data_IF_378266283977
#
_entry.id   IF_378266283977
#
_cell.length_a   1.000
_cell.length_b   1.000
_cell.length_c   1.000
_cell.angle_alpha   90.00
_cell.angle_beta   90.00
_cell.angle_gamma   90.00
#
_symmetry.space_group_name_H-M   'P 1'
#
loop_
_entity.id
_entity.type
_entity.pdbx_description
1 polymer ?
#
# COMPACT_ATOMS: atom_id res chain seq x y z
N UNK A 1 18.65 28.14 1.61
CA UNK A 1 19.35 29.38 2.02
C UNK A 1 18.23 30.10 2.99
N UNK A 2 17.93 31.00 4.57
CA UNK A 2 16.78 31.48 4.85
C UNK A 2 16.13 32.26 4.10
N UNK A 3 14.73 32.55 4.04
CA UNK A 3 14.64 33.86 3.10
C UNK A 3 14.82 35.23 3.29
N UNK A 4 15.40 35.31 4.56
CA UNK A 4 16.02 36.88 5.06
C UNK A 4 17.26 37.03 3.98
N UNK A 5 17.96 36.11 4.37
CA UNK A 5 19.62 35.80 4.02
C UNK A 5 19.74 35.93 2.17
N UNK A 6 18.55 35.31 1.33
CA UNK A 6 18.47 35.42 0.07
C UNK A 6 17.94 36.63 -0.49
N UNK A 7 17.15 37.61 0.26
CA UNK A 7 16.82 38.55 -0.13
C UNK A 7 17.82 39.78 -0.05
N UNK A 8 18.46 39.92 1.08
CA UNK A 8 19.47 40.90 1.58
C UNK A 8 20.61 40.35 0.74
N UNK A 9 21.32 39.19 0.50
CA UNK A 9 22.19 38.79 -0.27
C UNK A 9 22.34 38.83 -1.45
N UNK A 10 20.81 38.50 -2.40
CA UNK A 10 20.99 38.56 -3.66
C UNK A 10 19.91 39.41 -4.50
N UNK A 11 18.68 38.98 -3.62
CA UNK A 11 17.77 39.68 -4.69
C UNK A 11 17.97 41.35 -4.69
N UNK A 12 18.43 41.67 -3.48
CA UNK A 12 18.42 43.13 -3.82
C UNK A 12 19.16 43.51 -4.82
N UNK A 13 20.12 42.86 -5.00
CA UNK A 13 21.57 43.27 -5.95
C UNK A 13 21.33 43.02 -7.29
N UNK A 14 20.46 42.21 -7.69
CA UNK A 14 20.20 41.40 -8.95
C UNK A 14 18.73 41.28 -9.49
N UNK A 15 18.24 42.43 -9.24
CA UNK A 15 16.41 42.73 -9.64
C UNK A 15 15.72 41.98 -11.04
N UNK A 16 16.60 41.45 -11.83
CA UNK A 16 15.94 40.84 -13.12
C UNK A 16 16.56 39.50 -12.83
N UNK A 17 17.07 38.79 -12.04
CA UNK A 17 17.53 37.48 -11.63
C UNK A 17 16.76 36.35 -12.72
N UNK A 18 14.83 36.79 -11.96
CA UNK A 18 14.00 35.82 -11.88
C UNK A 18 13.92 35.99 -13.24
N UNK A 19 13.69 36.80 -14.07
CA UNK A 19 12.95 37.06 -15.47
C UNK A 19 14.05 36.68 -15.96
N UNK A 20 15.74 36.85 -16.29
CA UNK A 20 16.94 36.19 -16.74
C UNK A 20 16.98 34.90 -16.85
N UNK A 21 16.74 34.03 -15.40
CA UNK A 21 17.13 32.74 -15.49
C UNK A 21 15.38 31.95 -16.35
N UNK A 22 14.41 33.00 -15.92
CA UNK A 22 13.30 31.96 -16.69
C UNK A 22 13.35 32.37 -18.32
N UNK A 23 13.67 33.01 -19.22
CA UNK A 23 13.97 33.55 -19.90
C UNK A 23 14.93 32.30 -21.11
N UNK A 24 15.81 31.93 -19.72
CA UNK A 24 16.69 30.83 -20.27
C UNK A 24 16.15 29.27 -20.11
N UNK A 25 15.14 29.22 -19.57
CA UNK A 25 14.30 28.16 -19.95
C UNK A 25 13.63 27.78 -21.35
N UNK A 26 14.13 28.80 -21.89
CA UNK A 26 12.98 28.95 -23.61
C UNK A 26 14.70 27.83 -24.88
N UNK A 27 15.60 28.13 -23.83
CA UNK A 27 16.88 27.75 -24.72
C UNK A 27 17.51 26.91 -24.44
N UNK A 28 17.54 25.71 -24.98
CA UNK A 28 18.15 24.50 -25.16
C UNK A 28 18.89 23.78 -23.84
N UNK A 29 19.44 24.80 -22.64
CA UNK A 29 20.37 24.09 -21.54
C UNK A 29 19.84 24.14 -20.14
N UNK A 30 18.89 22.55 -20.67
CA UNK A 30 17.72 22.12 -19.59
C UNK A 30 18.09 21.86 -18.52
N UNK A 31 18.83 21.86 -18.17
CA UNK A 31 19.02 20.96 -16.07
C UNK A 31 19.16 21.87 -15.37
N UNK A 32 19.96 22.87 -15.12
CA UNK A 32 20.32 23.74 -13.86
C UNK A 32 19.76 25.09 -13.70
N UNK A 33 18.59 25.28 -15.09
CA UNK A 33 17.49 26.40 -14.81
C UNK A 33 16.30 26.11 -14.52
N UNK A 34 15.90 25.36 -14.51
CA UNK A 34 14.29 24.52 -14.02
C UNK A 34 14.49 24.26 -12.66
N UNK A 35 15.68 23.78 -12.44
CA UNK A 35 16.53 23.51 -10.72
C UNK A 35 16.21 24.77 -10.15
N UNK A 36 17.12 25.65 -10.47
CA UNK A 36 17.44 27.21 -9.91
C UNK A 36 15.78 27.74 -9.88
N UNK A 37 15.14 27.79 -10.54
CA UNK A 37 13.79 28.45 -10.57
C UNK A 37 12.63 27.68 -9.43
N UNK A 38 12.29 26.21 -9.65
CA UNK A 38 12.24 25.48 -8.14
C UNK A 38 12.79 26.13 -6.80
N UNK A 39 13.99 26.01 -7.10
CA UNK A 39 14.74 26.84 -5.73
C UNK A 39 14.11 28.21 -5.52
N UNK A 40 13.81 29.02 -6.32
CA UNK A 40 13.28 30.01 -6.35
C UNK A 40 11.95 30.21 -5.92
N UNK A 41 11.64 29.76 -5.82
CA UNK A 41 9.38 29.21 -6.27
C UNK A 41 9.47 28.87 -5.23
N UNK A 42 9.81 28.17 -4.31
CA UNK A 42 10.30 27.92 -3.05
C UNK A 42 9.95 29.11 -2.01
N UNK A 43 10.89 30.04 -2.62
CA UNK A 43 10.35 31.42 -1.81
C UNK A 43 9.25 32.46 -1.90
N UNK A 44 8.11 32.45 -0.54
CA UNK A 44 6.91 32.45 -0.66
C UNK A 44 6.76 34.11 -1.70
N UNK A 45 7.75 35.09 -0.91
CA UNK A 45 7.86 36.32 -1.92
C UNK A 45 8.57 36.85 -3.11
N UNK A 46 8.70 35.80 -3.58
CA UNK A 46 9.23 35.89 -5.20
C UNK A 46 8.31 35.01 -5.56
N UNK A 47 7.26 33.98 -5.36
CA UNK A 47 6.37 33.00 -5.99
C UNK A 47 5.61 33.65 -7.34
N UNK A 48 5.04 34.59 -7.03
CA UNK A 48 3.95 35.65 -7.76
C UNK A 48 4.77 35.89 -8.93
N UNK A 49 6.34 36.33 -8.90
CA UNK A 49 7.33 36.64 -9.65
C UNK A 49 7.78 35.66 -10.48
N UNK A 50 8.07 34.46 -10.09
CA UNK A 50 8.49 33.07 -10.84
C UNK A 50 7.24 33.12 -12.11
N UNK A 51 6.12 33.32 -11.22
CA UNK A 51 4.78 32.74 -12.25
C UNK A 51 4.09 33.74 -13.35
N UNK A 52 4.57 34.91 -13.13
CA UNK A 52 4.62 35.74 -14.00
C UNK A 52 5.49 35.72 -15.25
N UNK A 53 6.91 35.53 -15.04
CA UNK A 53 8.39 35.35 -15.65
C UNK A 53 7.43 33.87 -16.74
N UNK A 54 7.60 33.27 -15.84
CA UNK A 54 6.95 31.58 -16.75
C UNK A 54 5.95 31.45 -17.73
N UNK A 55 5.09 32.77 -17.35
CA UNK A 55 3.46 33.01 -17.78
C UNK A 55 2.66 31.58 -17.64
N UNK A 56 2.84 31.81 -16.70
CA UNK A 56 2.02 30.68 -15.61
C UNK A 56 0.81 30.88 -16.19
N UNK A 57 -0.13 31.74 -16.34
CA UNK A 57 -1.56 31.63 -16.58
C UNK A 57 -2.00 31.67 -17.64
N UNK A 58 -0.99 31.78 -18.97
CA UNK A 58 -1.16 31.49 -20.28
C UNK A 58 -1.00 30.15 -20.77
N UNK A 59 -2.22 29.98 -21.50
CA UNK A 59 -2.10 28.30 -22.58
C UNK A 59 -0.76 28.15 -23.72
N UNK A 60 -0.48 29.21 -23.86
CA UNK A 60 1.23 29.64 -24.57
C UNK A 60 2.33 30.15 -24.14
N UNK A 61 2.25 30.03 -22.10
CA UNK A 61 3.23 30.06 -21.89
C UNK A 61 4.38 29.41 -21.83
N UNK A 62 5.18 29.18 -21.02
CA UNK A 62 6.65 28.34 -20.92
C UNK A 62 6.44 27.19 -20.30
N UNK A 63 5.54 26.86 -19.61
CA UNK A 63 4.99 25.63 -18.95
C UNK A 63 4.50 25.09 -19.70
N UNK A 64 3.44 25.17 -20.59
CA UNK A 64 2.13 24.91 -21.11
C UNK A 64 2.64 24.34 -22.41
N UNK A 65 3.64 25.38 -22.95
CA UNK A 65 4.38 25.12 -24.35
C UNK A 65 5.68 23.89 -24.27
N UNK A 66 5.99 23.80 -23.41
CA UNK A 66 7.09 22.22 -22.57
C UNK A 66 6.40 20.80 -22.67
N UNK A 67 5.12 21.49 -22.03
CA UNK A 67 4.51 20.20 -21.82
C UNK A 67 4.04 19.68 -22.92
N UNK A 68 3.29 20.36 -23.93
CA UNK A 68 3.23 19.73 -25.39
C UNK A 68 3.59 19.39 -26.06
N UNK A 69 5.12 20.23 -25.80
CA UNK A 69 6.19 19.10 -26.42
C UNK A 69 6.49 17.92 -26.76
N UNK A 70 6.09 17.74 -25.22
CA UNK A 70 6.52 16.16 -24.95
C UNK A 70 5.85 15.19 -25.89
N UNK A 71 4.35 15.94 -26.31
CA UNK A 71 3.87 15.16 -27.05
C UNK A 71 3.93 15.02 -28.43
N UNK A 72 4.90 16.16 -28.68
CA UNK A 72 5.35 15.43 -30.60
C UNK A 72 6.95 15.86 -30.62
N UNK A 73 8.24 15.58 -29.85
CA UNK A 73 8.97 15.34 -30.40
C UNK A 73 9.79 15.57 -29.43
N UNK A 74 11.18 14.69 -29.52
CA UNK A 74 12.49 13.84 -29.22
C UNK A 74 12.08 14.24 -27.18
N UNK A 75 12.69 13.02 -26.77
CA UNK A 75 12.49 12.67 -25.45
C UNK A 75 13.85 13.84 -24.09
N UNK A 76 13.68 14.39 -23.45
CA UNK A 76 14.01 15.65 -23.32
C UNK A 76 14.58 14.43 -21.78
N UNK A 77 16.05 14.83 -21.62
CA UNK A 77 17.06 14.35 -20.36
C UNK A 77 16.16 13.95 -19.08
N UNK A 78 15.97 12.64 -18.67
CA UNK A 78 14.98 12.61 -17.34
C UNK A 78 15.57 13.38 -16.20
N UNK A 79 16.41 13.98 -16.29
CA UNK A 79 17.33 15.38 -15.21
C UNK A 79 16.42 16.23 -15.79
N UNK A 80 15.87 16.40 -16.86
CA UNK A 80 15.08 17.54 -16.98
C UNK A 80 13.56 17.17 -16.45
N UNK A 81 13.13 16.24 -17.11
CA UNK A 81 11.81 16.10 -16.21
C UNK A 81 11.29 15.55 -15.53
N UNK A 82 12.46 14.90 -14.42
CA UNK A 82 12.16 15.23 -12.63
C UNK A 82 12.01 16.74 -12.64
N UNK A 83 13.26 17.42 -12.54
CA UNK A 83 13.36 19.73 -11.86
C UNK A 83 12.28 19.97 -12.97
N UNK A 84 11.61 19.39 -14.23
CA UNK A 84 10.28 20.14 -14.73
C UNK A 84 9.01 19.76 -13.81
N UNK A 85 8.80 18.76 -13.95
CA UNK A 85 7.79 17.62 -13.25
C UNK A 85 7.53 18.44 -11.43
N UNK A 86 8.69 18.66 -11.11
CA UNK A 86 8.74 18.76 -9.30
C UNK A 86 8.61 20.53 -9.28
N UNK A 87 9.36 20.63 -10.40
CA UNK A 87 8.63 22.78 -10.45
C UNK A 87 7.16 22.37 -10.43
N UNK A 88 6.21 21.67 -11.68
CA UNK A 88 5.12 21.75 -11.83
C UNK A 88 4.03 21.37 -11.00
N UNK A 89 4.31 20.25 -10.17
CA UNK A 89 3.73 20.07 -9.00
C UNK A 89 3.85 20.95 -7.93
N UNK A 90 4.75 21.35 -7.60
CA UNK A 90 5.12 22.26 -6.68
C UNK A 90 3.95 23.65 -6.79
N UNK A 91 4.16 24.29 -8.26
CA UNK A 91 3.34 25.53 -8.20
C UNK A 91 2.00 25.18 -8.24
N UNK A 92 1.35 23.90 -8.64
CA UNK A 92 0.01 23.27 -8.83
C UNK A 92 -0.85 23.55 -7.40
N UNK A 93 0.51 22.84 -6.12
CA UNK A 93 0.26 22.97 -5.22
C UNK A 93 -0.25 24.21 -4.56
N UNK A 94 0.46 25.20 -4.99
CA UNK A 94 0.24 26.72 -4.61
C UNK A 94 -0.77 27.17 -5.00
N UNK A 95 -1.99 27.86 -4.24
CA UNK A 95 -2.98 28.41 -4.21
C UNK A 95 -2.95 29.56 -5.77
N UNK A 96 -2.14 30.87 -5.56
CA UNK A 96 -1.76 31.47 -6.87
C UNK A 96 -1.73 30.73 -8.47
N UNK A 97 -0.43 29.62 -8.01
CA UNK A 97 -0.13 29.17 -9.17
C UNK A 97 -0.69 28.29 -9.89
N UNK A 98 -1.80 27.31 -9.13
CA UNK A 98 -2.71 26.37 -9.32
C UNK A 98 -3.69 27.20 -9.91
N UNK A 99 -4.55 28.09 -9.32
CA UNK A 99 -5.66 29.14 -10.43
C UNK A 99 -5.12 29.86 -11.73
N UNK A 100 -3.79 30.22 -11.84
CA UNK A 100 -3.20 30.06 -13.16
C UNK A 100 -3.04 29.10 -13.91
N UNK A 101 -2.46 28.01 -13.37
CA UNK A 101 -2.45 26.79 -14.05
C UNK A 101 -4.01 26.03 -14.60
N UNK A 102 -4.47 26.30 -13.87
CA UNK A 102 -5.98 25.98 -14.26
C UNK A 102 -6.72 26.59 -15.11
N UNK A 103 -6.57 27.87 -14.92
CA UNK A 103 -7.23 28.92 -15.81
C UNK A 103 -6.37 29.03 -17.27
N UNK A 104 -4.99 28.19 -17.37
CA UNK A 104 -4.35 27.95 -18.34
C UNK A 104 -4.80 26.23 -19.61
N UNK A 105 -5.86 26.02 -18.61
CA UNK A 105 -5.86 24.75 -18.74
C UNK A 105 -4.77 23.03 -19.01
N UNK A 106 -4.19 23.18 -17.73
CA UNK A 106 -3.16 22.05 -17.75
C UNK A 106 -4.16 20.96 -17.16
N UNK A 107 -4.82 20.75 -16.80
CA UNK A 107 -6.01 19.37 -16.60
C UNK A 107 -5.97 18.89 -18.46
N UNK A 108 -6.12 19.64 -19.75
CA UNK A 108 -6.80 19.36 -20.41
C UNK A 108 -5.59 18.91 -21.25
N UNK A 109 -4.05 19.67 -21.06
CA UNK A 109 -3.01 19.28 -21.80
C UNK A 109 -2.34 18.06 -21.46
N UNK A 110 -2.59 17.61 -20.10
CA UNK A 110 -2.32 16.51 -19.15
C UNK A 110 -2.97 15.26 -20.18
N UNK A 111 -4.61 15.33 -20.03
CA UNK A 111 -5.31 14.41 -20.85
C UNK A 111 -4.71 14.11 -22.26
N UNK A 112 -4.26 15.42 -23.12
CA UNK A 112 -3.55 15.25 -24.97
C UNK A 112 -2.55 14.48 -24.18
N UNK A 113 -1.79 14.53 -23.55
CA UNK A 113 -0.75 13.49 -23.18
C UNK A 113 -1.19 12.17 -23.15
N UNK A 114 -1.78 12.03 -22.53
CA UNK A 114 -1.94 10.56 -21.78
C UNK A 114 -2.31 9.43 -22.88
N UNK A 115 -3.07 10.67 -23.53
CA UNK A 115 -4.32 9.60 -25.47
C UNK A 115 -2.77 9.39 -25.89
N UNK A 116 -1.90 9.76 -26.09
CA UNK A 116 -0.87 9.20 -27.33
C UNK A 116 -0.12 8.77 -26.39
N UNK A 117 -0.30 7.23 -27.27
CA UNK A 117 0.43 6.10 -27.11
C UNK A 117 1.79 6.06 -27.45
N UNK A 118 2.38 6.97 -28.28
CA UNK A 118 3.65 7.15 -28.75
C UNK A 118 4.48 7.58 -27.55
N UNK A 119 4.40 7.79 -26.52
CA UNK A 119 4.68 8.47 -25.51
C UNK A 119 5.27 7.66 -24.42
N UNK A 120 6.95 7.88 -23.76
CA UNK A 120 7.27 6.57 -23.38
C UNK A 120 6.44 6.83 -21.36
N UNK A 121 6.30 5.61 -20.99
CA UNK A 121 5.93 5.70 -20.17
C UNK A 121 6.24 6.08 -18.66
N UNK A 122 7.18 6.69 -18.60
CA UNK A 122 7.85 7.26 -17.54
C UNK A 122 7.24 8.73 -17.53
N UNK A 123 7.56 9.60 -18.60
CA UNK A 123 6.34 10.85 -19.12
C UNK A 123 5.02 10.64 -18.86
N UNK A 124 4.30 9.82 -18.71
CA UNK A 124 3.26 8.89 -18.23
C UNK A 124 2.85 9.36 -17.35
N UNK A 125 3.79 8.51 -16.40
CA UNK A 125 3.78 8.39 -14.65
C UNK A 125 3.77 9.59 -14.28
N UNK A 126 4.64 10.89 -14.75
CA UNK A 126 4.84 11.77 -14.35
C UNK A 126 3.62 13.13 -14.65
N UNK A 127 2.88 13.04 -15.21
CA UNK A 127 1.60 13.40 -16.05
C UNK A 127 0.44 13.36 -15.11
N UNK A 128 0.53 11.70 -14.89
CA UNK A 128 -0.78 10.93 -13.46
C UNK A 128 -0.14 11.69 -12.53
N UNK A 129 1.00 11.51 -11.80
CA UNK A 129 1.34 12.27 -10.56
C UNK A 129 0.46 14.04 -10.85
N UNK A 130 1.26 14.10 -11.30
CA UNK A 130 1.13 15.75 -11.78
C UNK A 130 -0.84 16.26 -11.02
N UNK A 131 -1.28 15.30 -12.10
CA UNK A 131 -2.78 15.19 -11.94
C UNK A 131 -3.51 14.80 -10.87
N UNK A 132 -3.17 14.31 -10.11
CA UNK A 132 -2.93 13.55 -8.50
C UNK A 132 -3.00 14.75 -7.37
N UNK A 133 -1.58 15.84 -7.78
CA UNK A 133 -1.61 17.20 -7.32
C UNK A 133 -2.59 17.87 -7.60
N UNK A 134 -3.00 17.96 -8.71
CA UNK A 134 -4.14 18.66 -9.07
C UNK A 134 -5.72 18.41 -8.75
N UNK A 135 -5.80 17.22 -8.23
CA UNK A 135 -7.15 16.67 -7.29
C UNK A 135 -6.91 17.65 -6.22
N UNK A 136 -5.78 17.44 -5.39
CA UNK A 136 -5.84 18.18 -4.33
C UNK A 136 -6.22 19.46 -3.66
N UNK A 137 -5.41 19.96 -4.77
CA UNK A 137 -5.01 21.75 -5.17
C UNK A 137 -6.65 22.40 -5.78
N UNK A 138 -7.06 21.66 -6.82
CA UNK A 138 -7.88 22.37 -7.96
C UNK A 138 -9.11 22.15 -7.87
N UNK A 139 -10.10 22.89 -7.65
CA UNK A 139 -11.59 22.58 -7.51
C UNK A 139 -12.34 22.51 -8.84
N UNK A 140 -11.91 22.66 -10.08
CA UNK A 140 -12.22 21.79 -11.23
C UNK A 140 -11.68 21.13 -12.06
N UNK A 141 -10.32 20.71 -11.26
CA UNK A 141 -9.66 19.55 -11.98
C UNK A 141 -10.83 18.06 -12.55
N UNK A 142 -11.50 17.64 -11.50
CA UNK A 142 -12.50 16.61 -11.76
C UNK A 142 -13.42 16.98 -12.67
N UNK A 143 -14.44 18.01 -12.64
CA UNK A 143 -15.07 18.15 -13.75
C UNK A 143 -14.23 18.63 -15.88
N UNK A 144 -12.89 19.20 -15.12
CA UNK A 144 -11.72 18.96 -16.33
C UNK A 144 -11.59 18.26 -16.86
N UNK A 145 -11.41 17.02 -16.07
CA UNK A 145 -10.71 15.84 -16.35
C UNK A 145 -11.84 14.52 -16.58
N UNK A 146 -13.02 14.79 -16.42
CA UNK A 146 -14.18 13.82 -17.30
C UNK A 146 -14.44 14.52 -18.56
N UNK A 147 -14.88 15.67 -18.81
CA UNK A 147 -15.48 16.39 -19.74
C UNK A 147 -14.20 16.12 -21.16
N UNK A 148 -13.22 16.29 -20.44
CA UNK A 148 -12.15 15.92 -21.36
C UNK A 148 -11.73 14.70 -21.51
N UNK A 149 -12.61 13.55 -21.54
CA UNK A 149 -12.33 12.01 -21.81
C UNK A 149 -10.92 11.29 -20.66
N UNK A 150 -10.69 12.01 -19.75
CA UNK A 150 -9.16 11.97 -19.18
C UNK A 150 -9.27 10.32 -18.47
N UNK A 151 -10.64 10.05 -18.16
CA UNK A 151 -10.92 8.41 -17.85
C UNK A 151 -10.51 7.45 -18.96
N UNK A 152 -11.48 7.54 -20.23
CA UNK A 152 -11.27 6.87 -21.21
C UNK A 152 -9.25 6.66 -21.56
N UNK A 153 -8.76 8.32 -21.75
CA UNK A 153 -7.86 8.10 -21.91
C UNK A 153 -6.50 6.86 -20.61
N UNK A 154 -6.85 6.98 -19.86
CA UNK A 154 -6.56 6.20 -18.56
C UNK A 154 -6.80 5.01 -18.81
N UNK A 155 -7.52 4.43 -19.23
CA UNK A 155 -7.94 3.15 -19.66
C UNK A 155 -7.41 2.63 -20.45
N UNK A 156 -7.48 3.16 -21.52
CA UNK A 156 -6.78 2.81 -22.56
C UNK A 156 -5.25 2.86 -22.59
N UNK A 157 -4.72 3.69 -21.66
CA UNK A 157 -3.13 3.63 -21.55
C UNK A 157 -3.01 2.43 -20.52
N UNK A 158 -3.68 2.44 -19.41
CA UNK A 158 -4.00 1.55 -18.69
C UNK A 158 -3.22 -0.16 -19.67
N UNK A 159 -4.81 -0.46 -20.29
CA UNK A 159 -4.37 -1.63 -21.04
C UNK A 159 -3.60 -1.53 -22.03
N UNK A 160 -3.07 -0.61 -22.69
CA UNK A 160 -1.74 -1.13 -23.48
C UNK A 160 -0.46 -1.53 -23.05
N UNK A 161 -0.59 -0.65 -21.58
CA UNK A 161 0.65 -1.15 -21.11
C UNK A 161 0.83 -2.56 -20.70
N UNK A 162 -0.21 -3.15 -20.07
CA UNK A 162 -0.57 -4.32 -19.96
C UNK A 162 -0.19 -5.17 -20.84
N UNK A 163 -0.85 -5.08 -22.10
CA UNK A 163 -0.32 -6.16 -23.17
C UNK A 163 1.10 -5.48 -23.88
N UNK A 164 1.42 -4.26 -23.68
CA UNK A 164 3.12 -4.48 -23.83
C UNK A 164 4.05 -5.54 -22.95
N UNK A 165 3.88 -5.20 -21.69
CA UNK A 165 4.52 -5.91 -20.61
C UNK A 165 4.21 -7.52 -20.84
N UNK A 166 2.74 -7.86 -21.12
CA UNK A 166 2.75 -9.31 -21.37
C UNK A 166 3.34 -10.08 -22.84
N UNK A 167 3.34 -8.66 -23.90
CA UNK A 167 4.85 -9.63 -24.99
C UNK A 167 5.94 -9.31 -24.96
N UNK A 168 6.63 -8.68 -23.90
CA UNK A 168 7.97 -8.92 -23.59
C UNK A 168 8.61 -7.94 -23.91
N UNK A 169 8.38 -6.62 -23.81
CA UNK A 169 8.45 -5.38 -23.83
C UNK A 169 8.74 -4.23 -22.59
N UNK A 170 10.02 -3.92 -22.25
CA UNK A 170 10.07 -3.09 -21.44
C UNK A 170 9.46 -2.52 -20.11
N UNK A 171 10.08 -3.65 -19.53
CA UNK A 171 8.69 -4.16 -18.24
C UNK A 171 8.88 -3.05 -17.01
N UNK A 172 10.36 -2.40 -16.72
CA UNK A 172 10.21 -1.72 -15.60
C UNK A 172 9.02 -0.07 -15.31
N UNK A 173 9.44 1.10 -16.66
CA UNK A 173 8.35 1.73 -16.62
C UNK A 173 7.09 1.60 -17.07
N UNK A 174 6.73 0.66 -17.86
CA UNK A 174 5.42 0.40 -18.09
C UNK A 174 4.82 -0.06 -16.82
N UNK A 175 5.62 -1.02 -15.69
CA UNK A 175 4.78 -1.55 -14.52
C UNK A 175 4.33 -0.17 -13.55
N UNK A 176 5.71 0.95 -13.44
CA UNK A 176 5.29 2.06 -12.59
C UNK A 176 3.75 2.99 -13.09
N UNK A 177 3.93 3.00 -14.33
CA UNK A 177 3.04 3.47 -15.09
C UNK A 177 1.47 3.02 -14.89
N UNK A 178 1.44 1.63 -14.52
CA UNK A 178 0.50 0.59 -14.40
C UNK A 178 0.30 1.16 -12.77
N UNK A 179 1.04 0.98 -11.80
CA UNK A 179 0.72 1.22 -10.40
C UNK A 179 0.21 2.68 -10.42
N UNK A 180 0.95 3.91 -11.21
CA UNK A 180 0.58 5.27 -10.38
C UNK A 180 -1.05 5.18 -11.27
N UNK A 181 -1.56 4.46 -12.30
CA UNK A 181 -2.80 4.49 -12.88
C UNK A 181 -3.51 3.77 -12.15
N UNK A 182 -3.32 2.77 -11.56
CA UNK A 182 -4.11 1.85 -10.25
C UNK A 182 -4.51 2.84 -8.95
N UNK A 183 -3.61 3.11 -8.90
CA UNK A 183 -3.46 4.48 -7.45
C UNK A 183 -4.83 5.56 -7.56
N UNK A 184 -4.46 5.89 -8.64
CA UNK A 184 -5.08 6.97 -9.50
C UNK A 184 -6.43 6.63 -9.18
N UNK A 185 -7.15 5.55 -10.03
CA UNK A 185 -8.41 4.73 -9.85
C UNK A 185 -8.77 4.67 -8.07
N UNK A 186 -7.62 4.32 -7.65
CA UNK A 186 -8.52 4.03 -6.85
C UNK A 186 -8.55 4.93 -5.35
N UNK A 187 -7.80 5.69 -6.11
CA UNK A 187 -7.97 7.28 -4.95
C UNK A 187 -9.18 7.88 -5.73
N UNK A 188 -9.32 7.74 -7.13
CA UNK A 188 -10.70 8.59 -7.06
C UNK A 188 -11.92 8.04 -7.38
N UNK A 189 -11.80 6.39 -6.25
CA UNK A 189 -13.44 5.79 -5.74
C UNK A 189 -13.21 5.98 -4.44
N UNK A 190 -12.37 6.28 -3.68
CA UNK A 190 -12.55 6.55 -2.40
C UNK A 190 -12.52 7.91 -1.99
N UNK A 191 -12.43 8.77 -2.78
CA UNK A 191 -12.48 9.66 -2.94
C UNK A 191 -13.70 10.42 -3.29
N UNK A 192 -14.08 11.95 -2.21
CA UNK A 192 -15.72 12.46 -2.43
C UNK A 192 -15.73 13.05 -4.02
N UNK A 193 -14.98 13.83 -4.56
CA UNK A 193 -14.60 14.56 -5.64
C UNK A 193 -15.25 14.20 -7.28
N UNK A 194 -15.23 12.37 -7.38
CA UNK A 194 -15.67 11.95 -8.47
C UNK A 194 -16.71 11.71 -8.76
N UNK A 195 -17.77 11.53 -7.81
CA UNK A 195 -19.07 11.33 -7.49
C UNK A 195 -19.77 10.19 -8.11
N UNK A 196 -20.96 10.03 -8.83
CA UNK A 196 -21.56 9.32 -10.16
C UNK A 196 -20.81 8.65 -10.98
N UNK A 197 -19.66 9.81 -11.60
CA UNK A 197 -18.74 9.94 -12.90
C UNK A 197 -18.14 8.48 -12.80
N UNK A 198 -17.69 7.89 -12.07
CA UNK A 198 -16.98 6.24 -11.91
C UNK A 198 -18.36 4.95 -11.79
N UNK A 199 -19.43 5.70 -11.60
CA UNK A 199 -20.22 4.38 -11.08
C UNK A 199 -20.30 3.28 -12.59
N UNK A 200 -19.72 3.91 -13.94
CA UNK A 200 -19.94 2.74 -15.17
C UNK A 200 -18.51 2.25 -15.65
N UNK A 201 -17.48 2.44 -13.89
CA UNK A 201 -15.86 2.01 -14.59
C UNK A 201 -15.75 0.35 -14.76
N UNK A 202 -17.11 -0.28 -14.07
CA UNK A 202 -16.90 -1.69 -14.76
C UNK A 202 -17.31 -1.88 -15.58
N UNK A 203 -18.19 -1.25 -15.97
CA UNK A 203 -18.78 -1.37 -17.59
C UNK A 203 -17.77 -1.36 -19.00
N UNK A 204 -16.18 -0.86 -18.44
CA UNK A 204 -15.52 -0.79 -19.02
C UNK A 204 -14.19 -2.05 -19.86
N UNK A 205 -13.18 -1.89 -20.11
CA UNK A 205 -12.49 -3.05 -19.86
C UNK A 205 -11.77 -2.91 -18.65
N UNK A 206 -12.10 -2.33 -17.54
CA UNK A 206 -11.15 -2.47 -16.05
C UNK A 206 -11.23 -3.87 -15.78
N UNK A 207 -12.57 -4.68 -15.64
CA UNK A 207 -12.51 -6.17 -14.98
C UNK A 207 -11.53 -7.42 -15.90
N UNK A 208 -11.71 -6.98 -17.56
CA UNK A 208 -10.91 -7.58 -17.91
C UNK A 208 -9.23 -7.41 -17.84
N UNK A 209 -8.94 -5.74 -17.68
CA UNK A 209 -7.85 -5.82 -17.23
C UNK A 209 -6.84 -6.28 -15.92
N UNK A 210 -8.24 -5.82 -14.93
CA UNK A 210 -8.10 -6.53 -13.67
C UNK A 210 -7.63 -8.22 -13.30
N UNK A 211 -8.70 -9.19 -14.14
CA UNK A 211 -8.49 -10.53 -14.42
C UNK A 211 -6.80 -10.75 -15.08
N UNK A 212 -6.15 -10.17 -16.27
CA UNK A 212 -4.82 -9.67 -16.90
C UNK A 212 -4.26 -9.99 -15.52
N UNK A 213 -3.92 -8.90 -14.33
CA UNK A 213 -3.29 -8.12 -13.81
C UNK A 213 -3.10 -9.78 -12.84
N UNK A 214 -3.99 -10.02 -12.41
CA UNK A 214 -4.24 -11.25 -11.37
C UNK A 214 -3.66 -12.73 -11.96
N UNK A 215 -4.03 -12.54 -13.17
CA UNK A 215 -3.53 -14.22 -13.92
C UNK A 215 -1.88 -13.83 -13.97
N UNK A 216 -1.23 -13.40 -14.36
CA UNK A 216 -0.06 -12.46 -14.56
C UNK A 216 0.53 -12.07 -13.39
N UNK A 217 0.02 -12.17 -12.15
CA UNK A 217 0.67 -11.55 -11.09
C UNK A 217 2.32 -12.05 -10.82
N UNK A 218 2.80 -12.80 -11.10
CA UNK A 218 4.28 -12.76 -11.09
C UNK A 218 5.05 -12.13 -12.21
N UNK A 219 4.40 -11.79 -13.05
CA UNK A 219 4.80 -10.73 -14.19
C UNK A 219 4.91 -9.32 -13.64
N UNK A 220 3.64 -8.81 -13.30
CA UNK A 220 3.71 -7.44 -12.79
C UNK A 220 4.19 -7.31 -10.99
N UNK A 221 4.20 -8.17 -10.37
CA UNK A 221 4.91 -8.40 -8.86
C UNK A 221 3.53 -8.14 -7.62
N UNK A 222 3.98 -8.47 -6.49
CA UNK A 222 2.85 -8.18 -5.44
C UNK A 222 2.55 -7.06 -5.21
N UNK A 223 3.03 -6.09 -5.36
CA UNK A 223 2.64 -4.29 -5.69
C UNK A 223 1.20 -4.02 -6.46
N UNK A 224 1.51 -4.45 -7.71
CA UNK A 224 0.32 -4.41 -8.69
C UNK A 224 -0.69 -5.49 -8.79
N UNK A 225 -0.48 -6.56 -8.16
CA UNK A 225 -1.79 -7.39 -7.50
C UNK A 225 -2.09 -7.05 -6.33
N UNK A 226 -1.48 -6.42 -5.23
CA UNK A 226 -2.48 -5.62 -4.41
C UNK A 226 -3.26 -4.49 -4.78
N UNK A 227 -2.22 -3.64 -5.33
CA UNK A 227 -3.51 -2.13 -6.08
C UNK A 227 -4.47 -2.92 -7.20
N UNK A 228 -4.29 -4.24 -7.95
CA UNK A 228 -5.82 -4.59 -8.20
C UNK A 228 -6.41 -4.95 -7.47
N UNK A 229 -6.41 -5.81 -6.52
CA UNK A 229 -7.35 -6.27 -5.68
C UNK A 229 -7.90 -5.58 -4.47
N UNK A 230 -7.15 -4.15 -4.07
CA UNK A 230 -7.82 -2.55 -3.58
C UNK A 230 -8.13 -2.24 -4.66
N UNK A 231 -8.28 -1.81 -5.76
CA UNK A 231 -9.33 -1.60 -7.10
C UNK A 231 -10.31 -2.47 -6.91
N UNK A 232 -10.82 -3.56 -7.24
CA UNK A 232 -11.76 -4.36 -7.21
C UNK A 232 -12.47 -4.51 -6.28
N UNK A 233 -11.83 -4.11 -4.76
CA UNK A 233 -12.66 -3.97 -3.38
C UNK A 233 -12.99 -3.23 -3.29
N UNK A 234 -12.48 -1.64 -3.55
CA UNK A 234 -13.30 -0.34 -3.67
C UNK A 234 -14.18 0.21 -4.10
N UNK A 235 -13.92 -0.49 -5.71
CA UNK A 235 -15.43 -0.51 -6.55
C UNK A 235 -16.40 -1.33 -5.51
N UNK A 236 -16.48 -2.29 -5.57
CA UNK A 236 -17.45 -3.11 -4.99
C UNK A 236 -17.85 -2.57 -3.40
N UNK A 237 -17.09 -1.84 -2.61
CA UNK A 237 -17.53 -1.12 -1.74
C UNK A 237 -18.51 -0.33 -1.87
N UNK A 238 -17.88 0.47 -2.80
CA UNK A 238 -18.62 2.01 -3.51
C UNK A 238 -20.31 1.24 -4.28
N UNK A 239 -20.16 0.33 -4.86
CA UNK A 239 -21.55 0.19 -5.97
C UNK A 239 -21.35 -1.79 -5.38
N UNK A 240 -21.76 -2.01 -4.38
CA UNK A 240 -22.58 -3.46 -4.08
C UNK A 240 -22.93 -4.45 -5.33
N UNK A 241 -24.33 -3.56 -5.86
CA UNK A 241 -24.98 -3.96 -6.50
C UNK A 241 -24.18 -4.50 -8.28
N UNK A 242 -22.85 -4.12 -8.31
CA UNK A 242 -21.98 -4.45 -9.69
C UNK A 242 -20.89 -5.90 -9.46
N UNK A 243 -21.18 -6.32 -7.72
CA UNK A 243 -20.67 -7.85 -7.95
C UNK A 243 -21.22 -8.50 -8.73
N UNK A 244 -22.63 -9.21 -9.10
CA UNK A 244 -22.92 -10.11 -10.14
C UNK A 244 -22.66 -9.88 -11.65
N UNK A 245 -22.58 -8.58 -11.62
CA UNK A 245 -21.91 -8.37 -13.20
C UNK A 245 -20.37 -8.53 -13.53
N UNK A 246 -19.29 -8.65 -12.22
CA UNK A 246 -18.19 -8.89 -12.09
C UNK A 246 -17.82 -10.56 -11.66
N UNK A 247 -18.97 -11.14 -11.37
CA UNK A 247 -19.13 -12.63 -10.89
C UNK A 247 -19.08 -12.94 -12.52
N UNK A 248 -20.00 -12.60 -13.80
CA UNK A 248 -20.15 -13.11 -14.87
C UNK A 248 -18.73 -12.75 -15.80
N UNK A 249 -17.98 -11.71 -15.70
CA UNK A 249 -16.79 -11.56 -16.27
C UNK A 249 -15.90 -12.40 -15.19
N UNK A 250 -15.99 -13.35 -14.40
CA UNK A 250 -15.14 -13.66 -13.92
C UNK A 250 -14.14 -13.42 -13.08
N UNK A 251 -14.19 -12.05 -12.15
CA UNK A 251 -13.04 -11.66 -11.71
C UNK A 251 -13.02 -11.56 -10.33
N UNK A 252 -13.95 -12.35 -9.45
CA UNK A 252 -13.81 -12.81 -7.61
C UNK A 252 -13.21 -14.44 -7.80
N UNK A 253 -14.34 -15.29 -9.37
CA UNK A 253 -13.35 -16.16 -9.33
C UNK A 253 -11.77 -16.65 -9.40
N UNK A 254 -11.09 -15.64 -10.40
CA UNK A 254 -10.10 -15.54 -10.80
C UNK A 254 -9.08 -15.31 -9.97
N UNK A 255 -9.86 -14.15 -8.70
CA UNK A 255 -8.84 -13.68 -7.56
C UNK A 255 -8.62 -14.80 -6.76
N UNK A 256 -9.74 -15.74 -6.33
CA UNK A 256 -9.94 -16.51 -5.67
C UNK A 256 -8.98 -17.90 -5.99
N UNK A 257 -8.99 -18.09 -7.16
CA UNK A 257 -8.21 -19.00 -7.64
C UNK A 257 -6.63 -18.84 -7.45
N UNK A 258 -6.33 -17.93 -8.43
CA UNK A 258 -5.01 -17.26 -8.19
C UNK A 258 -4.32 -17.21 -6.80
N UNK A 259 -5.13 -16.76 -6.21
CA UNK A 259 -4.66 -16.34 -4.69
C UNK A 259 -4.31 -17.68 -4.01
N UNK A 260 -5.21 -18.46 -4.40
CA UNK A 260 -4.83 -20.01 -3.53
C UNK A 260 -3.51 -20.42 -4.12
N UNK A 261 -3.29 -20.18 -5.27
CA UNK A 261 -1.93 -20.59 -6.04
C UNK A 261 -0.55 -19.20 -5.75
N UNK A 262 -0.92 -18.77 -5.32
CA UNK A 262 -0.02 -17.23 -4.90
C UNK A 262 1.23 -17.39 -4.26
N UNK A 263 2.77 -17.55 -4.41
CA UNK A 263 3.98 -18.02 -3.72
C UNK A 263 4.87 -16.53 -4.00
N UNK A 264 4.24 -15.84 -4.07
CA UNK A 264 4.75 -14.25 -4.07
C UNK A 264 5.84 -14.34 -2.63
N UNK A 265 5.99 -12.57 -3.03
CA UNK A 265 6.47 -11.80 -2.10
C UNK A 265 4.73 -11.36 -1.56
N UNK A 266 5.10 -11.43 0.20
CA UNK A 266 3.73 -10.76 0.80
C UNK A 266 4.37 -9.87 1.74
N UNK A 267 3.76 -8.59 2.03
CA UNK A 267 3.60 -7.83 3.12
C UNK A 267 2.27 -7.67 3.44
N UNK A 268 2.54 -7.31 5.06
CA UNK A 268 1.34 -6.08 5.59
C UNK A 268 0.11 -6.07 4.56
N UNK A 269 0.45 -4.84 3.90
CA UNK A 269 -0.28 -4.14 2.92
C UNK A 269 -0.78 -5.00 1.72
N UNK A 270 -0.35 -6.02 1.47
CA UNK A 270 -1.07 -7.04 0.39
C UNK A 270 -2.31 -7.43 1.06
N UNK A 271 -1.39 -8.29 1.97
CA UNK A 271 -2.59 -9.08 3.09
C UNK A 271 -4.12 -8.67 3.46
N UNK A 272 -3.57 -7.05 3.70
CA UNK A 272 -4.99 -5.88 4.02
C UNK A 272 -5.68 -5.68 2.70
N UNK A 273 -5.09 -5.76 1.59
CA UNK A 273 -5.67 -5.56 0.51
C UNK A 273 -6.41 -6.82 0.04
N UNK A 274 -5.93 -8.06 0.08
CA UNK A 274 -6.29 -9.37 -0.11
C UNK A 274 -7.98 -9.86 1.28
N UNK A 275 -7.70 -8.92 2.47
CA UNK A 275 -8.92 -9.32 3.12
C UNK A 275 -9.78 -8.26 2.82
N UNK A 276 -10.02 -7.17 2.09
CA UNK A 276 -10.75 -6.03 1.67
C UNK A 276 -11.20 -7.14 0.32
N UNK A 277 -10.22 -7.37 -0.32
CA UNK A 277 -10.98 -8.25 -1.74
C UNK A 277 -12.04 -9.21 -0.91
N UNK A 278 -11.61 -10.27 -0.26
CA UNK A 278 -12.47 -11.39 1.02
C UNK A 278 -13.84 -10.95 1.51
N UNK A 279 -13.83 -9.40 1.74
CA UNK A 279 -14.99 -9.01 1.73
C UNK A 279 -16.05 -8.59 0.93
N UNK A 280 -15.26 -7.85 -0.28
CA UNK A 280 -16.37 -7.59 -1.15
C UNK A 280 -16.65 -8.67 -1.57
N UNK A 281 -16.05 -9.87 -2.21
CA UNK A 281 -16.25 -11.12 -2.71
C UNK A 281 -17.51 -11.21 -2.19
N UNK A 282 -17.14 -11.63 -0.82
CA UNK A 282 -18.52 -12.57 0.28
C UNK A 282 -19.69 -11.12 0.58
N UNK A 283 -20.09 -10.18 -0.27
CA UNK A 283 -21.43 -9.22 -0.28
C UNK A 283 -22.88 -10.00 -0.67
N UNK A 284 -22.26 -10.80 -1.19
CA UNK A 284 -23.46 -11.83 -1.91
C UNK A 284 -23.51 -13.24 -1.74
N UNK A 285 -24.34 -13.90 -1.97
CA UNK A 285 -24.64 -15.40 -0.82
C UNK A 285 -23.77 -16.62 -2.16
N UNK A 286 -23.38 -15.96 -3.79
CA UNK A 286 -22.85 -16.71 -4.98
C UNK A 286 -21.26 -16.64 -4.54
N UNK A 287 -21.22 -15.45 -4.06
CA UNK A 287 -19.55 -14.84 -3.53
C UNK A 287 -18.77 -15.39 -2.16
N UNK A 288 -20.07 -15.88 -1.43
CA UNK A 288 -20.12 -16.55 -0.07
C UNK A 288 -19.93 -17.86 -0.21
N UNK A 289 -20.68 -18.64 -1.65
CA UNK A 289 -20.33 -20.19 -1.58
C UNK A 289 -18.73 -20.29 -2.12
N UNK A 290 -18.60 -19.76 -2.86
CA UNK A 290 -17.53 -19.56 -3.96
C UNK A 290 -16.38 -19.44 -2.83
N UNK A 291 -16.51 -18.84 -2.18
CA UNK A 291 -15.32 -18.51 -0.93
C UNK A 291 -15.33 -19.66 0.14
N UNK A 292 -16.60 -20.30 0.18
CA UNK A 292 -16.30 -21.40 1.28
C UNK A 292 -15.83 -22.90 0.84
N UNK A 293 -16.07 -23.31 -0.71
CA UNK A 293 -15.80 -24.37 -1.97
C UNK A 293 -14.02 -23.75 -2.13
N UNK A 294 -13.49 -22.72 -2.61
CA UNK A 294 -12.05 -22.08 -2.61
C UNK A 294 -11.15 -22.49 -1.21
N UNK A 295 -11.90 -22.57 -0.10
CA UNK A 295 -10.81 -22.27 1.66
C UNK A 295 -9.82 -21.96 1.51
N UNK A 296 -9.67 -19.90 0.44
CA UNK A 296 -8.79 -19.10 0.69
C UNK A 296 -8.36 -19.17 1.86
N UNK A 297 -8.77 -19.21 2.97
CA UNK A 297 -8.13 -18.32 4.30
C UNK A 297 -7.13 -19.64 4.87
N UNK A 298 -6.92 -20.61 4.69
CA UNK A 298 -5.88 -21.58 4.87
C UNK A 298 -4.46 -21.00 4.35
N UNK A 299 -4.47 -20.95 3.21
CA UNK A 299 -3.88 -20.45 2.39
C UNK A 299 -3.23 -18.36 3.07
N UNK A 300 -4.21 -18.07 3.43
CA UNK A 300 -3.74 -16.52 4.06
C UNK A 300 -3.02 -16.62 4.95
N UNK A 301 -3.18 -17.65 6.05
CA UNK A 301 -2.59 -17.66 7.05
C UNK A 301 -1.26 -18.49 7.22
N UNK A 302 -1.29 -19.32 6.01
CA UNK A 302 0.49 -20.24 5.59
C UNK A 302 1.28 -18.87 5.59
N UNK A 303 0.28 -18.21 4.43
CA UNK A 303 1.86 -16.95 3.72
C UNK A 303 2.25 -15.58 4.88
N UNK A 304 0.92 -15.75 6.07
CA UNK A 304 1.59 -14.83 7.27
C UNK A 304 2.07 -15.53 7.99
N UNK A 305 2.72 -17.08 8.30
CA UNK A 305 3.06 -17.57 8.91
C UNK A 305 4.77 -18.14 7.74
N UNK A 306 4.83 -17.89 6.59
CA UNK A 306 5.79 -17.89 6.20
C UNK A 306 7.01 -17.31 6.22
N UNK A 307 8.48 -18.33 6.32
CA UNK A 307 9.54 -17.59 6.25
C UNK A 307 10.12 -16.58 5.66
N UNK A 308 9.63 -15.76 4.34
CA UNK A 308 9.48 -14.42 4.25
C UNK A 308 9.14 -13.30 4.81
N UNK A 309 7.93 -13.67 5.14
CA UNK A 309 7.13 -12.23 6.25
C UNK A 309 7.53 -12.54 7.42
N UNK A 310 8.23 -13.60 7.87
CA UNK A 310 8.56 -13.75 9.48
C UNK A 310 10.18 -13.21 9.69
N UNK A 311 10.85 -13.31 8.40
CA UNK A 311 12.40 -12.70 8.10
C UNK A 311 12.01 -10.95 8.43
N UNK A 312 10.87 -10.54 8.42
CA UNK A 312 10.61 -8.44 8.43
C UNK A 312 10.43 -8.55 9.37
N UNK A 313 11.19 -7.73 10.47
CA UNK A 313 10.61 -7.67 11.72
C UNK A 313 9.25 -6.58 11.63
N UNK A 314 9.47 -5.45 10.67
CA UNK A 314 8.25 -4.71 10.55
C UNK A 314 7.04 -4.78 9.93
N UNK A 315 7.05 -6.22 9.49
CA UNK A 315 5.80 -7.09 9.08
C UNK A 315 5.02 -7.48 9.97
N UNK A 316 6.11 -8.10 10.77
CA UNK A 316 5.69 -8.85 12.07
C UNK A 316 4.94 -8.16 13.12
N UNK A 317 5.45 -7.13 13.32
CA UNK A 317 5.62 -5.86 14.00
C UNK A 317 3.55 -4.89 13.68
N UNK A 318 3.53 -5.24 12.29
CA UNK A 318 2.59 -3.94 11.54
C UNK A 318 1.33 -5.25 11.68
N UNK A 319 1.34 -6.85 12.43
CA UNK A 319 0.63 -7.75 12.17
C UNK A 319 -0.97 -7.29 13.04
N UNK A 320 -0.95 -6.42 14.24
CA UNK A 320 -1.96 -6.16 14.54
C UNK A 320 -2.84 -5.52 13.76
N UNK A 321 -2.31 -4.96 12.89
CA UNK A 321 -3.94 -4.35 11.77
C UNK A 321 -4.32 -5.48 10.95
N UNK A 322 -3.47 -6.61 10.36
CA UNK A 322 -4.40 -7.56 10.25
C UNK A 322 -5.45 -7.98 10.91
N UNK A 323 -4.88 -8.36 11.85
CA UNK A 323 -5.95 -8.90 12.99
C UNK A 323 -6.80 -8.11 13.12
N UNK A 324 -6.70 -6.87 13.27
CA UNK A 324 -8.22 -5.80 13.28
C UNK A 324 -9.14 -5.84 12.33
N UNK A 325 -8.37 -5.71 11.41
CA UNK A 325 -9.38 -5.80 9.75
C UNK A 325 -9.77 -7.42 9.37
N UNK A 326 -9.27 -8.47 9.94
CA UNK A 326 -9.89 -9.77 9.97
C UNK A 326 -10.73 -9.93 10.82
N UNK A 327 -11.10 -9.34 12.53
CA UNK A 327 -12.12 -9.30 13.40
C UNK A 327 -12.94 -8.33 12.67
N UNK A 328 -12.87 -7.44 11.57
CA UNK A 328 -13.70 -6.68 11.15
C UNK A 328 -14.28 -7.05 9.85
N UNK A 329 -14.11 -7.52 9.38
CA UNK A 329 -14.52 -9.02 8.51
C UNK A 329 -15.23 -10.37 8.77
N UNK A 330 -14.97 -10.73 9.72
CA UNK A 330 -15.79 -11.82 10.70
C UNK A 330 -17.15 -11.57 11.18
N UNK A 331 -16.97 -10.03 11.68
CA UNK A 331 -18.08 -8.65 12.23
C UNK A 331 -19.33 -8.85 10.95
N UNK A 332 -18.47 -8.49 9.71
CA UNK A 332 -19.27 -8.18 8.68
C UNK A 332 -20.06 -9.96 8.24
N UNK A 333 -19.29 -11.21 8.14
CA UNK A 333 -19.15 -12.32 7.42
C UNK A 333 -19.24 -13.36 8.81
N UNK A 334 -20.23 -13.90 9.92
CA UNK A 334 -20.26 -14.33 10.64
C UNK A 334 -20.28 -15.94 10.08
N UNK A 335 -20.75 -16.11 8.98
CA UNK A 335 -20.74 -17.21 8.52
C UNK A 335 -19.44 -18.04 8.30
N UNK A 336 -18.36 -17.21 8.59
CA UNK A 336 -17.07 -17.29 7.91
C UNK A 336 -16.17 -17.79 9.36
N UNK A 337 -16.67 -17.19 10.67
CA UNK A 337 -16.18 -17.70 11.80
C UNK A 337 -16.21 -18.44 11.92
N UNK A 338 -16.36 -19.85 11.95
CA UNK A 338 -15.78 -21.14 12.67
C UNK A 338 -14.42 -21.53 12.04
N UNK A 339 -14.50 -20.58 10.27
CA UNK A 339 -13.27 -21.19 9.89
C UNK A 339 -12.48 -20.61 9.95
N UNK A 340 -12.36 -19.26 10.42
CA UNK A 340 -11.74 -18.35 10.55
C UNK A 340 -11.07 -18.76 12.02
N UNK A 341 -11.64 -18.90 13.14
CA UNK A 341 -11.29 -19.59 14.32
C UNK A 341 -10.41 -21.31 14.51
N UNK A 342 -10.80 -22.08 13.23
CA UNK A 342 -9.81 -22.77 13.01
C UNK A 342 -8.52 -22.80 12.85
N UNK A 343 -8.57 -21.62 11.17
CA UNK A 343 -7.19 -21.32 11.09
C UNK A 343 -6.46 -20.93 12.02
N UNK A 344 -6.89 -20.03 13.12
CA UNK A 344 -6.28 -19.04 13.98
C UNK A 344 -5.47 -20.64 15.13
N UNK A 345 -6.54 -21.53 15.82
CA UNK A 345 -6.14 -22.52 16.46
C UNK A 345 -4.80 -23.04 15.71
N UNK A 346 -5.38 -23.90 14.22
CA UNK A 346 -4.01 -24.17 13.28
C UNK A 346 -2.62 -23.13 13.61
N UNK A 347 -2.62 -22.50 13.27
CA UNK A 347 -2.12 -20.94 13.53
C UNK A 347 -0.94 -21.49 14.93
N UNK A 348 -1.93 -21.15 16.16
CA UNK A 348 -1.25 -21.42 17.61
C UNK A 348 -0.63 -22.76 17.54
N UNK A 349 -1.04 -24.03 16.76
CA UNK A 349 -0.62 -25.09 17.28
C UNK A 349 0.83 -25.16 16.73
N UNK A 350 0.70 -24.45 15.38
CA UNK A 350 2.00 -23.99 14.41
C UNK A 350 3.30 -23.68 15.61
N UNK A 351 2.94 -22.79 16.21
CA UNK A 351 3.85 -22.25 17.40
C UNK A 351 4.51 -23.42 18.41
N UNK A 352 3.49 -23.96 18.92
CA UNK A 352 3.89 -24.93 20.03
C UNK A 352 4.55 -26.28 19.08
N UNK A 353 4.73 -26.61 17.82
CA UNK A 353 5.22 -27.75 16.83
C UNK A 353 6.62 -27.11 16.75
N UNK A 354 6.88 -25.99 16.38
CA UNK A 354 8.03 -25.64 16.36
C UNK A 354 8.82 -25.54 17.33
N UNK A 355 8.62 -24.68 18.50
CA UNK A 355 8.70 -24.19 20.01
C UNK A 355 9.43 -26.22 20.54
N UNK A 356 8.54 -27.06 19.63
CA UNK A 356 8.73 -28.58 20.34
C UNK A 356 10.14 -29.42 19.57
N UNK A 357 10.32 -28.69 18.23
CA UNK A 357 11.21 -29.02 17.16
C UNK A 357 12.65 -29.01 17.26
N UNK A 358 13.46 -29.52 16.57
CA UNK A 358 14.91 -28.83 16.33
C UNK A 358 14.73 -27.62 15.24
N UNK A 359 13.86 -27.32 14.32
CA UNK A 359 13.46 -26.10 13.46
C UNK A 359 13.48 -24.99 14.20
N UNK A 360 12.60 -24.59 15.54
CA UNK A 360 12.50 -23.39 16.66
C UNK A 360 13.51 -23.22 17.25
N UNK A 361 14.78 -24.21 17.27
CA UNK A 361 16.08 -23.78 18.02
C UNK A 361 16.73 -22.28 17.50
N UNK A 362 17.22 -21.45 18.05
CA UNK A 362 17.59 -20.48 17.70
C UNK A 362 19.40 -20.51 17.34
N UNK A 363 19.77 -20.32 16.32
CA UNK A 363 21.08 -20.12 15.74
C UNK A 363 22.25 -20.37 16.62
N UNK A 364 21.88 -19.18 17.71
CA UNK A 364 23.27 -19.14 18.43
C UNK A 364 23.15 -20.13 19.56
N UNK A 365 21.86 -20.83 20.03
CA UNK A 365 21.75 -21.83 20.80
C UNK A 365 21.50 -21.25 22.22
N UNK A 366 21.13 -19.73 22.22
CA UNK A 366 20.29 -19.28 23.56
C UNK A 366 19.29 -20.26 23.95
N UNK A 367 18.81 -21.06 23.77
CA UNK A 367 17.48 -22.04 23.99
C UNK A 367 18.56 -23.42 25.26
N UNK A 368 19.97 -23.78 25.19
CA UNK A 368 20.94 -24.01 26.15
C UNK A 368 20.95 -23.43 27.79
N UNK A 369 20.49 -23.75 28.55
CA UNK A 369 21.19 -23.47 29.72
C UNK A 369 22.50 -23.84 30.01
N UNK A 370 23.32 -23.23 29.96
CA UNK A 370 25.28 -23.84 30.63
C UNK A 370 25.00 -22.95 32.08
N UNK A 371 25.26 -24.22 32.62
CA UNK A 371 25.52 -23.81 34.11
C UNK A 371 27.29 -23.42 34.26
N UNK A 372 27.31 -22.38 35.18
CA UNK A 372 27.77 -21.50 35.22
C UNK A 372 28.69 -20.00 33.99
N UNK A 373 28.39 -20.30 33.27
CA UNK A 373 28.30 -19.52 32.11
C UNK A 373 27.00 -18.73 31.83
N UNK A 374 26.91 -17.29 31.27
CA UNK A 374 26.39 -16.82 30.76
C UNK A 374 26.64 -16.12 29.71
N UNK A 375 25.58 -16.78 28.39
CA UNK A 375 26.16 -17.42 27.39
C UNK A 375 26.03 -15.30 26.32
N UNK A 376 27.26 -15.25 26.15
CA UNK A 376 27.84 -13.48 25.51
C UNK A 376 26.88 -13.57 24.15
N UNK A 377 25.47 -12.94 23.87
CA UNK A 377 25.30 -12.25 22.87
C UNK A 377 25.68 -11.31 22.69
N UNK A 378 26.53 -11.27 21.26
CA UNK A 378 26.98 -10.12 20.67
C UNK A 378 25.67 -9.12 20.44
N UNK A 379 25.46 -8.04 21.09
CA UNK A 379 24.39 -6.50 21.02
C UNK A 379 24.32 -6.54 20.03
N UNK A 380 25.52 -6.68 19.22
CA UNK A 380 25.51 -6.00 17.40
C UNK A 380 24.91 -6.95 16.07
N UNK A 381 24.47 -8.40 16.93
CA UNK A 381 24.30 -9.55 16.35
C UNK A 381 22.59 -9.97 16.71
N UNK A 382 21.43 -9.31 15.43
CA UNK A 382 20.26 -9.43 14.86
C UNK A 382 20.52 -11.36 15.04
N UNK A 383 20.36 -12.12 15.62
CA UNK A 383 20.48 -13.41 15.78
C UNK A 383 18.67 -13.78 15.27
N UNK A 384 17.98 -14.41 14.06
CA UNK A 384 17.06 -14.22 13.67
C UNK A 384 16.41 -15.85 14.11
N UNK A 385 15.55 -15.41 15.01
CA UNK A 385 14.87 -16.54 16.08
C UNK A 385 13.46 -16.70 15.43
N UNK A 386 13.22 -17.87 14.35
CA UNK A 386 11.93 -17.47 13.79
C UNK A 386 10.76 -18.45 14.24
N UNK A 387 11.30 -19.20 15.59
CA UNK A 387 10.21 -19.28 16.50
C UNK A 387 9.80 -17.55 17.35
N UNK A 388 10.97 -17.13 17.74
CA UNK A 388 10.20 -15.69 18.29
C UNK A 388 9.42 -15.21 17.23
N UNK A 389 10.28 -14.24 16.31
CA UNK A 389 8.95 -14.24 14.98
C UNK A 389 7.52 -14.82 14.94
N UNK A 390 7.85 -16.33 14.88
CA UNK A 390 6.37 -16.63 14.63
C UNK A 390 5.37 -16.14 15.99
N UNK A 391 6.11 -16.27 17.20
CA UNK A 391 5.15 -16.29 18.87
C UNK A 391 4.83 -14.54 18.42
N UNK A 392 5.84 -13.77 17.83
CA UNK A 392 5.42 -12.00 17.85
C UNK A 392 4.19 -11.90 17.07
N UNK A 393 4.44 -12.63 15.86
CA UNK A 393 3.75 -12.28 14.56
C UNK A 393 1.80 -12.63 15.46
N UNK A 394 2.11 -13.93 16.01
CA UNK A 394 0.59 -14.64 16.23
C UNK A 394 0.19 -14.04 17.46
N UNK A 395 0.87 -13.18 18.38
CA UNK A 395 0.72 -12.50 19.35
C UNK A 395 0.12 -11.04 18.95
N UNK A 396 0.74 -10.54 17.84
CA UNK A 396 0.19 -9.43 17.41
C UNK A 396 -1.03 -9.18 16.66
N UNK A 397 -1.06 -10.61 15.91
CA UNK A 397 -2.43 -10.93 15.25
C UNK A 397 -3.56 -11.21 15.80
N UNK A 398 -3.08 -11.87 17.11
CA UNK A 398 -4.27 -11.66 18.12
C UNK A 398 -4.38 -10.31 19.15
N UNK A 399 -4.22 -9.63 19.11
CA UNK A 399 -3.87 -8.57 20.09
C UNK A 399 -5.26 -7.78 19.08
N UNK A 400 -4.55 -7.93 17.57
CA UNK A 400 -5.79 -6.92 16.57
C UNK A 400 -7.14 -7.31 16.61
N UNK A 401 -7.11 -8.85 16.72
CA UNK A 401 -8.28 -9.41 16.47
C UNK A 401 -9.37 -9.64 17.56
N UNK A 402 -8.79 -9.63 18.33
CA UNK A 402 -9.62 -9.96 20.30
C UNK A 402 -10.02 -8.75 20.34
N UNK A 403 -9.55 -7.61 19.95
CA UNK A 403 -10.10 -6.29 20.37
C UNK A 403 -11.93 -6.10 20.61
N UNK A 404 -12.22 -6.61 19.86
CA UNK A 404 -13.81 -6.31 19.69
C UNK A 404 -14.09 -7.50 20.60
N UNK A 405 -15.44 -8.21 19.81
CA UNK A 405 -16.34 -9.26 20.18
C UNK A 405 -15.54 -10.96 20.31
N UNK A 406 -14.86 -11.02 19.55
CA UNK A 406 -14.35 -12.36 19.56
C UNK A 406 -13.55 -12.81 20.23
N UNK A 407 -13.13 -11.76 21.71
CA UNK A 407 -12.65 -12.63 22.99
C UNK A 407 -13.13 -13.18 23.41
N UNK A 408 -14.31 -13.44 23.91
CA UNK A 408 -15.20 -14.68 24.39
C UNK A 408 -15.30 -15.99 23.63
N UNK A 409 -14.95 -15.82 22.53
CA UNK A 409 -15.44 -17.06 21.78
C UNK A 409 -14.05 -17.47 21.94
N UNK A 410 -12.86 -17.24 21.54
CA UNK A 410 -11.14 -17.79 22.02
C UNK A 410 -11.58 -18.01 22.93
N UNK A 411 -11.50 -17.54 24.35
CA UNK A 411 -11.46 -18.01 25.11
C UNK A 411 -12.36 -19.07 25.60
N UNK A 412 -13.93 -19.50 24.81
CA UNK A 412 -14.46 -20.61 24.86
C UNK A 412 -13.59 -21.84 23.75
N UNK A 413 -13.22 -21.85 23.12
CA UNK A 413 -12.04 -22.66 22.36
C UNK A 413 -11.09 -23.10 23.02
N UNK A 414 -10.55 -22.38 24.43
CA UNK A 414 -9.83 -22.65 25.37
C UNK A 414 -7.99 -22.25 24.39
N UNK A 415 -8.17 -21.00 23.56
CA UNK A 415 -6.62 -20.13 22.84
C UNK A 415 -6.21 -19.89 23.81
N UNK A 416 -6.45 -19.26 25.01
CA UNK A 416 -6.05 -18.82 26.29
C UNK A 416 -5.28 -19.41 27.03
N UNK A 417 -5.49 -21.07 27.11
CA UNK A 417 -4.95 -22.00 27.35
C UNK A 417 -3.37 -22.44 26.28
N UNK A 418 -3.99 -22.46 25.26
CA UNK A 418 -2.86 -22.83 24.48
C UNK A 418 -1.72 -21.44 24.38
N UNK A 419 -2.07 -20.44 24.77
CA UNK A 419 -1.23 -19.25 24.85
C UNK A 419 0.02 -19.31 26.03
N UNK A 420 -0.59 -19.76 26.90
CA UNK A 420 -0.16 -19.72 28.52
C UNK A 420 1.31 -20.71 28.34
N UNK A 421 1.09 -21.76 27.35
CA UNK A 421 2.29 -23.12 26.93
C UNK A 421 3.22 -22.35 26.17
N UNK A 422 2.91 -20.82 25.61
CA UNK A 422 4.13 -19.87 24.82
C UNK A 422 5.47 -20.10 25.74
N UNK A 423 4.77 -19.75 27.25
CA UNK A 423 5.89 -19.06 28.07
C UNK A 423 6.67 -20.64 28.37
N UNK A 424 5.94 -21.39 28.68
CA UNK A 424 7.10 -22.97 28.59
C UNK A 424 7.40 -23.73 27.30
N UNK A 425 7.78 -23.27 26.16
CA UNK A 425 8.44 -24.18 25.34
C UNK A 425 10.26 -24.18 25.59
N UNK A 426 10.20 -25.72 24.79
CA UNK A 426 11.41 -26.59 25.70
C UNK A 426 12.43 -25.30 24.81
N UNK A 427 12.54 -25.00 23.21
CA UNK A 427 13.44 -24.19 22.65
C UNK A 427 13.49 -22.85 22.82
N UNK A 428 12.67 -22.23 23.92
CA UNK A 428 12.87 -20.83 23.66
C UNK A 428 14.06 -20.50 24.47
N UNK A 429 14.74 -18.95 23.78
CA UNK A 429 16.18 -18.66 24.32
C UNK A 429 15.78 -18.08 26.11
N UNK A 430 17.54 -18.16 26.68
CA UNK A 430 17.08 -17.50 28.00
C UNK A 430 16.59 -16.15 28.56
N UNK A 431 16.88 -15.29 27.18
CA UNK A 431 16.20 -13.86 27.04
C UNK A 431 15.15 -13.35 26.69
N UNK A 432 14.31 -14.41 26.30
CA UNK A 432 12.85 -14.61 25.86
C UNK A 432 11.79 -13.16 26.37
N UNK A 433 12.11 -13.10 28.07
CA UNK A 433 11.29 -12.16 28.92
C UNK A 433 11.96 -10.32 28.36
N UNK A 434 12.81 -10.83 27.27
CA UNK A 434 13.51 -8.89 26.94
C UNK A 434 12.86 -8.99 25.36
N UNK A 435 12.44 -10.09 25.03
CA UNK A 435 12.26 -10.10 23.22
C UNK A 435 10.77 -9.44 22.91
N UNK A 436 10.63 -8.77 21.72
CA UNK A 436 9.02 -8.23 21.79
C UNK A 436 8.11 -9.36 22.03
N UNK A 437 8.17 -10.61 21.04
CA UNK A 437 7.52 -11.86 21.07
C UNK A 437 7.06 -11.69 23.06
N UNK A 438 7.64 -11.70 23.80
CA UNK A 438 7.03 -11.42 25.20
C UNK A 438 6.32 -10.53 25.37
N UNK A 439 6.34 -9.52 24.98
CA UNK A 439 5.60 -7.95 25.29
C UNK A 439 4.17 -8.31 24.37
N UNK A 440 4.35 -8.25 23.16
CA UNK A 440 3.16 -9.05 22.17
C UNK A 440 2.41 -9.76 23.25
N UNK A 441 2.93 -10.80 23.60
CA UNK A 441 2.04 -11.84 24.22
C UNK A 441 1.65 -11.43 25.35
N UNK A 442 2.46 -10.70 26.27
CA UNK A 442 1.48 -9.70 27.31
C UNK A 442 0.50 -9.22 26.65
N UNK A 443 0.67 -7.91 26.33
CA UNK A 443 -0.38 -7.32 25.65
C UNK A 443 -1.71 -7.88 25.31
N UNK A 444 -1.74 -9.23 24.51
CA UNK A 444 -2.96 -9.96 24.20
C UNK A 444 -3.20 -10.60 25.62
N UNK A 445 -2.84 -10.70 26.82
CA UNK A 445 -3.16 -11.61 28.13
C UNK A 445 -4.26 -9.95 28.72
N UNK A 446 -3.21 -8.64 28.19
CA UNK A 446 -4.14 -7.33 28.92
C UNK A 446 -4.92 -7.41 28.52
N UNK A 447 -5.32 -7.57 26.92
CA UNK A 447 -6.97 -7.38 26.38
C UNK A 447 -8.15 -8.58 26.22
N UNK A 448 -7.22 -9.91 26.56
CA UNK A 448 -8.32 -10.80 27.09
C UNK A 448 -8.58 -10.70 28.73
N UNK A 449 -7.65 -10.29 29.83
CA UNK A 449 -8.29 -9.98 31.05
C UNK A 449 -9.16 -9.16 31.29
N UNK A 450 -9.21 -7.38 30.41
CA UNK A 450 -10.09 -6.57 30.26
C UNK A 450 -11.69 -7.48 29.87
N UNK A 451 -11.50 -8.24 29.03
CA UNK A 451 -12.97 -9.09 28.93
C UNK A 451 -13.65 -10.11 29.57
N UNK A 452 -12.62 -10.72 30.55
CA UNK A 452 -12.78 -12.36 31.21
C UNK A 452 -11.71 -12.40 32.55
N UNK A 453 -11.52 -11.66 33.27
CA UNK A 453 -10.12 -11.41 34.36
C UNK A 453 -10.53 -12.75 35.09
N UNK A 454 -11.74 -13.28 35.20
CA UNK A 454 -11.77 -14.23 36.44
C UNK A 454 -11.12 -16.19 35.70
N UNK A 455 -11.48 -15.61 34.40
CA UNK A 455 -11.52 -16.65 33.63
C UNK A 455 -10.01 -17.15 33.30
N UNK A 456 -8.97 -16.10 32.94
CA UNK A 456 -7.88 -15.88 32.84
C UNK A 456 -6.83 -16.38 34.00
N UNK A 457 -7.21 -15.56 35.01
CA UNK A 457 -6.98 -15.21 36.03
C UNK A 457 -6.33 -16.78 36.95
N UNK A 458 -7.38 -17.45 36.98
CA UNK A 458 -7.63 -18.81 37.10
C UNK A 458 -6.79 -19.83 36.45
N UNK A 459 -6.93 -19.55 34.55
CA UNK A 459 -6.17 -20.36 34.18
C UNK A 459 -4.66 -20.16 34.39
N UNK A 460 -4.14 -19.38 34.64
CA UNK A 460 -2.95 -18.25 34.97
C UNK A 460 -2.43 -19.83 36.02
N UNK A 461 -3.37 -19.40 37.06
CA UNK A 461 -2.54 -20.22 38.45
C UNK A 461 -2.79 -21.63 38.43
N UNK A 462 -3.49 -21.96 37.49
CA UNK A 462 -3.46 -23.82 36.64
C UNK A 462 -2.16 -23.97 36.33
N UNK A 463 -1.61 -23.22 35.70
CA UNK A 463 -0.56 -23.45 34.34
C UNK A 463 0.82 -22.84 35.77
N UNK A 464 0.61 -22.07 36.36
CA UNK A 464 1.80 -22.36 37.24
C UNK A 464 2.08 -23.28 37.81
N UNK A 465 3.53 -23.47 38.32
CA UNK A 465 3.84 -24.75 38.48
C UNK A 465 3.13 -24.78 40.36
N UNK A 466 3.06 -25.37 40.88
CA UNK A 466 2.47 -25.67 42.10
C UNK A 466 3.89 -25.98 42.45
N UNK A 467 4.55 -25.12 43.58
CA UNK A 467 5.80 -25.98 44.34
C UNK A 467 5.32 -26.92 45.54
N UNK A 468 5.56 -28.48 44.41
CA UNK A 468 5.30 -29.47 45.21
C UNK A 468 6.65 -30.02 45.47
N UNK A 469 7.10 -29.53 46.88
CA UNK A 469 8.23 -29.91 47.17
C UNK A 469 9.94 -30.11 46.98
#
# INVERSE_FOLDING_TARGET
MPETTAQNRLYIYEPNLITQITQLVCYDNHIPIVSSSNAIARHRIKLAEVLNALNAAANHGILLHTLRRLSNESAYPQSFLDAFFTLLSYLTDTTIGGQMLSSAGIVNVSIHIIDNESIHPNVLTKVISLLDVAFDSLDNAYPNFFSSNGLNASIKALKFQIDTCINGHNHYDSIMLIKSILRFFIRMIKGSGAGSSLRNLMETSIPYVLCKIMEYHTLFGSTVFGLALSLYASYIHMEPTSLAVLQEIQVPQTFLKTFKSYDGYCDVTLLLNVIDAFSATCLNEEGLEMFQETQPLFHFFDLLSSSHFLGNPMEVADTSEIGGEMSEFVRHQPALKGQIFSCIHDMLQKVIKLGGSEEGKPEDNSHVLVYNEVPLRDGNAKVENHLLSMIEMVARFLEGFLEFDNAKEFINYNGHKILLQYYSLPVLPFDYYLSNAFGALSDVFKVLTEKQTMVIVEAIIDEAPTQNS
#
